data_IF_826396791945
#
_entry.id   IF_826396791945
#
_cell.length_a   1.000
_cell.length_b   1.000
_cell.length_c   1.000
_cell.angle_alpha   90.00
_cell.angle_beta   90.00
_cell.angle_gamma   90.00
#
_symmetry.space_group_name_H-M   'P 1'
#
loop_
_entity.id
_entity.type
_entity.pdbx_description
1 polymer ?
#
# COMPACT_ATOMS: atom_id res chain seq x y z
N UNK A 1 33.85 1.89 -1.78
CA UNK A 1 32.95 2.58 -1.55
C UNK A 1 31.54 2.20 -2.59
N UNK A 2 30.93 1.38 -3.55
CA UNK A 2 30.74 1.03 -4.07
C UNK A 2 29.86 -0.29 -3.76
N UNK A 3 31.31 -1.42 -3.05
CA UNK A 3 30.45 -2.96 -2.65
C UNK A 3 30.00 -2.34 -1.24
N UNK A 4 29.76 -1.49 -0.70
CA UNK A 4 29.31 -1.21 0.92
C UNK A 4 27.64 -0.90 0.42
N UNK A 5 27.53 0.24 -0.32
CA UNK A 5 26.50 0.64 -0.64
C UNK A 5 25.57 -0.40 -1.54
N UNK A 6 26.29 -1.43 -2.33
CA UNK A 6 25.51 -2.74 -3.14
C UNK A 6 24.94 -3.66 -2.31
N UNK A 7 26.02 -4.02 -0.75
CA UNK A 7 25.16 -4.62 0.09
C UNK A 7 24.33 -3.77 0.71
N UNK A 8 24.32 -2.83 1.66
CA UNK A 8 22.98 -2.35 2.24
C UNK A 8 21.85 -2.10 1.11
N UNK A 9 22.14 -2.06 -0.10
CA UNK A 9 20.89 -1.63 -0.84
C UNK A 9 20.22 -3.05 -1.07
N UNK A 10 20.82 -4.18 -0.99
CA UNK A 10 20.54 -5.50 -1.15
C UNK A 10 19.86 -5.99 0.09
N UNK A 11 20.68 -5.77 1.35
CA UNK A 11 19.99 -6.18 2.76
C UNK A 11 18.86 -5.27 2.87
N UNK A 12 18.64 -4.05 2.61
CA UNK A 12 17.05 -3.50 2.23
C UNK A 12 15.84 -3.87 1.71
N UNK A 13 16.45 -4.55 0.59
CA UNK A 13 15.50 -5.33 -0.08
C UNK A 13 15.13 -6.06 0.56
N UNK A 14 15.81 -7.31 0.84
CA UNK A 14 15.61 -8.07 1.95
C UNK A 14 14.54 -7.90 3.14
N UNK A 15 14.96 -6.94 3.56
CA UNK A 15 14.49 -6.55 4.76
C UNK A 15 13.14 -6.07 4.43
N UNK A 16 12.93 -5.32 3.00
CA UNK A 16 11.54 -4.96 2.80
C UNK A 16 11.00 -6.06 2.38
N UNK A 17 11.20 -7.18 1.73
CA UNK A 17 10.76 -8.60 0.93
C UNK A 17 9.99 -9.52 2.65
N UNK A 18 10.70 -9.27 4.02
CA UNK A 18 10.25 -10.21 5.12
C UNK A 18 9.40 -9.47 5.26
N UNK A 19 9.74 -8.16 5.26
CA UNK A 19 7.80 -6.99 6.00
C UNK A 19 6.43 -7.01 5.12
N UNK A 20 6.98 -7.37 3.77
CA UNK A 20 5.87 -7.60 2.79
C UNK A 20 5.42 -8.75 3.32
N UNK A 21 5.69 -9.78 3.36
CA UNK A 21 5.62 -11.43 3.61
C UNK A 21 4.92 -10.82 5.06
N UNK A 22 5.32 -10.53 5.79
CA UNK A 22 5.00 -10.74 7.37
C UNK A 22 3.52 -9.89 6.82
N UNK A 23 3.19 -8.62 6.25
CA UNK A 23 1.98 -8.35 6.28
C UNK A 23 0.98 -9.28 5.56
N UNK A 24 1.46 -9.99 4.64
CA UNK A 24 0.47 -11.13 4.02
C UNK A 24 0.26 -12.32 4.81
N UNK A 25 0.87 -12.85 5.50
CA UNK A 25 0.76 -14.01 6.39
C UNK A 25 0.07 -13.38 8.34
N UNK A 26 0.28 -12.12 7.77
CA UNK A 26 -0.65 -11.85 9.59
C UNK A 26 -2.06 -12.10 9.61
N UNK A 27 -2.15 -12.52 11.13
CA UNK A 27 -3.94 -12.42 11.05
C UNK A 27 -4.07 -10.72 11.55
N UNK A 28 -5.63 -10.37 10.92
CA UNK A 28 -6.39 -9.45 10.67
C UNK A 28 -5.84 -8.33 10.77
N UNK A 29 -5.85 -8.23 12.70
CA UNK A 29 -5.33 -7.26 13.36
C UNK A 29 -3.93 -6.60 13.26
N UNK A 30 -3.06 -7.73 13.33
CA UNK A 30 -1.74 -7.75 12.87
C UNK A 30 -1.21 -7.25 11.44
N UNK A 31 -2.20 -7.53 10.76
CA UNK A 31 -2.16 -7.23 9.25
C UNK A 31 -2.65 -5.61 9.31
N UNK A 32 -3.58 -5.13 10.07
CA UNK A 32 -3.53 -3.77 10.25
C UNK A 32 -2.68 -3.01 10.39
N UNK A 33 -1.81 -3.61 11.97
CA UNK A 33 -1.24 -2.73 12.24
C UNK A 33 0.27 -2.78 11.82
N UNK A 34 0.73 -4.21 10.75
CA UNK A 34 1.56 -3.29 9.94
C UNK A 34 1.71 -2.70 8.77
N UNK A 35 0.41 -2.91 8.07
CA UNK A 35 -0.10 -1.50 7.27
C UNK A 35 0.54 -0.47 7.53
N UNK A 36 -0.50 0.08 8.94
CA UNK A 36 0.00 1.31 9.37
C UNK A 36 1.32 1.79 9.94
N UNK A 37 2.28 0.74 10.20
CA UNK A 37 3.84 1.03 10.26
C UNK A 37 4.46 1.19 9.02
N UNK A 38 3.59 1.06 7.99
CA UNK A 38 4.67 0.99 6.67
C UNK A 38 3.96 2.07 5.78
N UNK A 39 3.02 2.68 5.89
CA UNK A 39 2.23 3.79 5.57
C UNK A 39 3.08 4.83 4.89
N UNK A 40 3.75 5.32 5.15
CA UNK A 40 4.89 6.78 5.33
C UNK A 40 5.78 5.79 4.56
N UNK A 41 6.21 4.56 4.04
CA UNK A 41 7.51 3.85 3.77
C UNK A 41 7.22 3.67 2.04
N UNK A 42 7.52 4.87 1.16
CA UNK A 42 7.53 4.55 -0.58
C UNK A 42 8.43 3.75 -0.88
N UNK A 43 8.05 2.26 -1.11
CA UNK A 43 8.87 1.27 -1.18
C UNK A 43 8.14 0.04 -2.41
N UNK A 44 8.58 0.09 -3.14
CA UNK A 44 7.10 -0.50 -4.32
C UNK A 44 6.71 -2.00 -3.75
N UNK A 45 7.90 -2.79 -3.56
CA UNK A 45 7.95 -4.07 -2.55
C UNK A 45 6.77 -4.24 -1.53
N UNK A 46 6.44 -3.42 -0.96
CA UNK A 46 5.57 -2.57 0.33
C UNK A 46 4.16 -2.20 -0.59
N UNK A 47 4.36 -1.44 -0.99
CA UNK A 47 3.01 -1.06 -1.46
C UNK A 47 1.92 -1.96 -2.53
N UNK A 48 3.00 -2.99 -3.18
CA UNK A 48 2.02 -4.13 -4.36
C UNK A 48 1.62 -5.09 -2.92
N UNK A 49 2.34 -5.04 -1.61
CA UNK A 49 1.70 -5.98 -0.68
C UNK A 49 0.67 -5.24 0.35
N UNK A 50 0.58 -4.33 0.01
CA UNK A 50 -0.93 -3.15 0.60
C UNK A 50 -1.56 -3.27 -0.42
N UNK A 51 -1.11 -3.24 -1.71
CA UNK A 51 -2.77 -3.41 -2.59
C UNK A 51 -3.20 -4.74 -2.54
N UNK A 52 -1.93 -5.96 -2.62
CA UNK A 52 -2.80 -7.44 -2.12
C UNK A 52 -3.98 -7.37 -0.93
N UNK A 53 -3.49 -6.00 -0.02
CA UNK A 53 -4.14 -6.19 0.75
C UNK A 53 -5.83 -5.92 0.77
N UNK A 54 -6.04 -4.84 -0.33
CA UNK A 54 -7.30 -4.37 -0.58
C UNK A 54 -7.92 -5.24 -1.09
N UNK A 55 -7.99 -6.96 -1.07
CA UNK A 55 -8.79 -7.86 -1.48
C UNK A 55 -9.30 -9.25 -0.38
N UNK A 56 -8.68 -8.39 0.97
CA UNK A 56 -8.61 -8.99 2.18
C UNK A 56 -10.47 -9.25 2.38
N UNK A 57 -10.49 -10.58 3.49
CA UNK A 57 -12.03 -11.04 3.91
C UNK A 57 -12.46 -9.86 4.89
N UNK A 58 -11.16 -9.05 6.00
CA UNK A 58 -11.80 -8.27 6.69
C UNK A 58 -11.51 -7.25 6.01
N UNK A 59 -12.96 -6.84 6.36
CA UNK A 59 -13.26 -5.00 6.53
C UNK A 59 -12.54 -4.37 6.71
N UNK A 60 -11.70 -4.23 8.26
CA UNK A 60 -10.47 -3.45 8.88
C UNK A 60 -9.24 -3.86 8.14
N UNK A 61 -9.11 -4.76 7.55
CA UNK A 61 -7.57 -4.62 6.75
C UNK A 61 -7.62 -4.00 5.11
N UNK A 62 -8.94 -3.91 4.71
CA UNK A 62 -9.22 -3.26 3.58
C UNK A 62 -9.40 -2.04 3.74
N UNK A 63 -9.72 -1.28 4.63
CA UNK A 63 -10.04 -0.14 4.77
C UNK A 63 -8.82 0.35 5.37
N UNK A 64 -7.63 -0.17 6.29
CA UNK A 64 -6.39 0.26 5.93
C UNK A 64 -5.92 0.50 4.88
N UNK A 65 -5.91 -0.38 4.21
CA UNK A 65 -5.34 -0.76 2.75
C UNK A 65 -5.05 0.24 2.31
N UNK A 66 -6.69 0.64 2.07
CA UNK A 66 -6.98 1.68 1.25
C UNK A 66 -6.69 3.50 1.69
N UNK A 67 -6.40 3.10 3.45
CA UNK A 67 -6.03 4.57 3.71
C UNK A 67 -4.25 4.69 3.47
N UNK A 68 -4.10 3.28 3.49
CA UNK A 68 -2.09 3.55 3.42
C UNK A 68 -1.83 3.93 1.83
N UNK A 69 -2.94 2.93 1.16
CA UNK A 69 -2.41 3.43 -0.54
C UNK A 69 -2.72 4.81 -0.99
N UNK A 70 -3.98 5.53 -0.11
CA UNK A 70 -3.77 7.54 0.20
C UNK A 70 -2.55 8.05 0.50
N UNK A 71 -2.12 7.65 1.07
CA UNK A 71 -0.54 8.99 1.96
C UNK A 71 0.30 8.28 1.32
N UNK A 72 0.65 6.75 0.46
CA UNK A 72 1.35 6.46 0.13
C UNK A 72 0.73 5.75 -1.84
N UNK A 73 1.16 7.12 -2.63
CA UNK A 73 0.38 6.95 -3.80
C UNK A 73 0.91 5.86 -4.34
N UNK A 74 0.17 4.77 -5.10
CA UNK A 74 1.27 3.56 -5.97
C UNK A 74 0.35 3.52 -7.25
N UNK A 75 0.58 3.97 -8.22
CA UNK A 75 -0.58 4.22 -9.43
C UNK A 75 -0.90 2.67 -10.21
N UNK A 76 0.15 1.61 -10.08
CA UNK A 76 -0.67 -0.15 -10.37
C UNK A 76 -1.53 -0.35 -9.59
N UNK A 77 -1.38 0.44 -8.52
CA UNK A 77 -2.88 0.23 -8.17
C UNK A 77 -4.41 0.71 -8.14
N UNK A 78 -4.20 1.40 -8.86
CA UNK A 78 -5.87 2.36 -9.32
C UNK A 78 -6.79 1.17 -9.71
N UNK A 79 -6.46 0.28 -10.00
CA UNK A 79 -7.68 -1.05 -10.54
C UNK A 79 -8.50 -1.55 -9.35
N UNK A 80 -7.40 -2.00 -8.49
CA UNK A 80 -7.87 -2.59 -7.33
C UNK A 80 -8.81 -1.41 -6.48
N UNK A 81 -7.95 -0.23 -6.70
CA UNK A 81 -9.29 0.55 -5.68
C UNK A 81 -10.04 1.20 -6.62
N UNK A 82 -10.31 1.38 -7.96
CA UNK A 82 -11.44 1.38 -8.58
C UNK A 82 -12.97 0.29 -7.78
N UNK A 83 -12.25 -0.53 -7.92
CA UNK A 83 -13.17 -1.89 -7.58
C UNK A 83 -13.76 -1.65 -6.48
N UNK A 84 -12.94 -1.03 -5.18
CA UNK A 84 -13.46 -1.03 -3.64
C UNK A 84 -14.29 0.96 -3.66
N UNK A 85 -14.61 1.04 -4.66
CA UNK A 85 -15.40 2.23 -5.04
C UNK A 85 -16.74 1.03 -4.83
N UNK A 86 -17.29 0.35 -4.45
CA UNK A 86 -18.59 -0.97 -4.82
C UNK A 86 -18.42 -1.76 -3.76
N UNK A 87 -17.33 -1.34 -2.42
CA UNK A 87 -16.94 -1.78 -1.81
C UNK A 87 -18.62 -1.88 -0.19
N UNK A 88 -19.01 -2.58 0.18
CA UNK A 88 -19.82 -2.67 1.46
C UNK A 88 -19.83 -1.56 2.51
N UNK A 89 -18.51 -1.74 2.65
CA UNK A 89 -17.83 -0.26 4.07
C UNK A 89 -17.77 1.07 3.51
N UNK A 90 -18.38 1.38 3.88
CA UNK A 90 -18.63 3.33 3.92
C UNK A 90 -17.22 3.68 4.00
N UNK A 91 -16.28 3.30 5.26
CA UNK A 91 -14.88 3.93 4.88
C UNK A 91 -13.91 2.99 4.08
N UNK A 92 -14.20 2.20 3.56
CA UNK A 92 -13.70 1.24 2.24
C UNK A 92 -13.71 2.16 1.47
N UNK A 93 -14.82 2.57 0.76
CA UNK A 93 -15.30 3.40 -0.37
C UNK A 93 -14.55 4.83 -0.48
N UNK A 94 -14.50 5.73 0.99
CA UNK A 94 -14.01 6.80 1.63
C UNK A 94 -12.65 6.59 1.13
N UNK A 95 -11.93 5.91 1.26
CA UNK A 95 -10.48 5.87 1.33
C UNK A 95 -10.02 5.46 -0.32
N UNK A 96 -10.66 4.39 -0.78
CA UNK A 96 -10.50 4.34 -2.25
C UNK A 96 -10.87 5.51 -2.91
N UNK A 97 -11.73 6.15 -2.88
CA UNK A 97 -12.22 7.25 -3.42
C UNK A 97 -10.68 9.02 -3.35
N UNK A 98 -10.59 8.93 -1.78
CA UNK A 98 -9.15 9.44 -1.78
C UNK A 98 -7.86 9.21 -2.32
N UNK A 99 -7.69 7.59 -2.42
CA UNK A 99 -6.63 7.28 -3.06
C UNK A 99 -6.57 7.24 -4.33
N UNK A 100 -7.48 7.50 -4.89
CA UNK A 100 -7.77 7.90 -6.97
C UNK A 100 -7.70 9.47 -6.99
N UNK A 101 -8.12 10.23 -6.23
CA UNK A 101 -8.23 11.53 -6.67
C UNK A 101 -6.65 11.86 -6.23
N UNK A 102 -5.36 11.48 -4.97
CA UNK A 102 -4.32 11.49 -4.74
C UNK A 102 -3.67 10.54 -6.14
N UNK A 103 -4.06 10.09 -6.95
CA UNK A 103 -3.17 8.96 -8.36
C UNK A 103 -3.63 10.54 -9.44
N UNK A 104 -4.63 10.93 -9.19
CA UNK A 104 -5.08 12.01 -10.36
C UNK A 104 -4.45 13.40 -10.42
N UNK A 105 -4.24 13.74 -8.91
CA UNK A 105 -3.41 15.07 -8.79
C UNK A 105 -2.17 14.82 -9.18
N UNK A 106 -1.57 13.75 -9.19
CA UNK A 106 -0.10 13.49 -9.64
C UNK A 106 0.50 13.26 -11.11
N UNK A 107 -0.54 12.75 -12.00
CA UNK A 107 -0.38 12.82 -13.37
C UNK A 107 -0.95 13.93 -13.69
N UNK A 108 -1.55 15.04 -13.06
CA UNK A 108 -1.83 16.48 -13.38
C UNK A 108 -0.53 17.16 -13.13
N UNK A 109 0.36 16.95 -12.22
CA UNK A 109 1.49 17.60 -12.17
C UNK A 109 3.12 17.04 -12.80
N UNK A 110 2.26 16.63 -13.52
CA UNK A 110 3.25 15.40 -14.47
C UNK A 110 3.54 16.54 -16.15
N UNK A 111 2.16 17.72 -16.13
CA UNK A 111 2.09 18.42 -17.83
C UNK A 111 2.49 19.73 -17.40
N UNK A 112 2.91 20.32 -16.40
CA UNK A 112 3.46 21.54 -16.67
C UNK A 112 4.85 21.46 -16.40
#
# INVERSE_FOLDING_TARGET
DWAIRGLRDMDDTRALQGLAEAIRRAEPEEQVRLIRLVAERRSEIIQRAVTEALESPSVDVRREAAWALSVMPYPPAATSLQALLDDDDAQVRNHARRALMRLASMDSSGIL
#
